data_IF_236073826397
#
_entry.id   IF_236073826397
#
_cell.length_a   1.000
_cell.length_b   1.000
_cell.length_c   1.000
_cell.angle_alpha   90.00
_cell.angle_beta   90.00
_cell.angle_gamma   90.00
#
_symmetry.space_group_name_H-M   'P 1'
#
loop_
_entity.id
_entity.type
_entity.pdbx_description
1 polymer ?
2 non-polymer ?
3 water ?
#
# COMPACT_ATOMS: atom_id res chain seq x y z
N UNK A 1 7.74 5.67 -0.67
CA UNK A 1 7.34 5.13 -1.99
C UNK A 1 7.27 3.62 -1.94
N UNK A 3 7.94 0.57 -4.13
CA UNK A 3 8.71 0.37 -5.36
C UNK A 3 8.18 -0.75 -6.24
N UNK A 4 7.23 -1.54 -5.75
CA UNK A 4 6.58 -2.51 -6.58
C UNK A 4 5.69 -1.87 -7.64
N UNK A 5 5.42 -0.55 -7.50
CA UNK A 5 4.61 0.20 -8.48
C UNK A 5 5.55 1.09 -9.25
N UNK A 6 5.58 0.87 -10.54
CA UNK A 6 6.35 1.72 -11.44
C UNK A 6 5.39 2.45 -12.35
N UNK A 7 5.88 3.50 -13.02
CA UNK A 7 5.02 4.21 -13.94
C UNK A 7 4.55 3.23 -15.04
N UNK A 8 3.24 3.28 -15.30
CA UNK A 8 2.63 2.47 -16.31
C UNK A 8 2.26 3.42 -17.45
N UNK A 9 2.82 3.18 -18.62
CA UNK A 9 2.52 3.99 -19.80
C UNK A 9 1.14 3.65 -20.34
N UNK A 10 0.52 4.60 -21.04
CA UNK A 10 -0.84 4.43 -21.54
C UNK A 10 -0.91 3.53 -22.81
N UNK A 11 -0.42 2.30 -22.64
CA UNK A 11 -0.42 1.25 -23.62
C UNK A 11 -0.85 -0.04 -22.93
N UNK A 12 -1.28 -1.00 -23.75
CA UNK A 12 -1.65 -2.31 -23.23
C UNK A 12 -0.51 -2.98 -22.47
N UNK A 13 -0.89 -3.63 -21.38
CA UNK A 13 0.05 -4.28 -20.48
C UNK A 13 -0.16 -5.77 -20.54
N UNK A 14 0.86 -6.49 -20.95
CA UNK A 14 0.77 -7.94 -21.03
C UNK A 14 0.59 -8.57 -19.66
N UNK A 15 -0.06 -9.73 -19.68
CA UNK A 15 -0.30 -10.59 -18.52
C UNK A 15 -1.42 -10.09 -17.59
N UNK A 16 -2.15 -9.08 -18.04
CA UNK A 16 -3.29 -8.55 -17.32
C UNK A 16 -4.49 -8.54 -18.26
N UNK A 17 -5.69 -8.68 -17.70
CA UNK A 17 -6.88 -8.77 -18.55
C UNK A 17 -7.27 -7.49 -19.21
N UNK A 18 -8.14 -7.63 -20.21
CA UNK A 18 -8.75 -6.50 -20.93
C UNK A 18 -10.24 -6.85 -21.06
N UNK A 19 -11.11 -5.91 -20.71
CA UNK A 19 -12.55 -6.18 -20.62
C UNK A 19 -13.33 -5.46 -21.69
N UNK A 20 -14.57 -5.86 -21.90
CA UNK A 20 -15.37 -5.26 -22.96
C UNK A 20 -15.69 -3.77 -22.72
N UNK A 21 -15.70 -3.36 -21.47
CA UNK A 21 -16.09 -1.99 -21.11
C UNK A 21 -15.54 -1.64 -19.78
N UNK A 22 -15.52 -0.34 -19.49
CA UNK A 22 -15.07 0.07 -18.17
C UNK A 22 -16.07 -0.43 -17.11
N UNK A 23 -17.33 -0.55 -17.48
CA UNK A 23 -18.29 -1.20 -16.59
C UNK A 23 -17.86 -2.58 -16.14
N UNK A 24 -17.52 -3.42 -17.12
CA UNK A 24 -17.08 -4.79 -16.87
C UNK A 24 -15.79 -4.82 -16.05
N UNK A 25 -14.87 -3.88 -16.36
CA UNK A 25 -13.59 -3.82 -15.63
C UNK A 25 -13.82 -3.51 -14.16
N UNK A 26 -14.80 -2.64 -13.88
CA UNK A 26 -15.15 -2.34 -12.50
C UNK A 26 -15.78 -3.55 -11.81
N UNK A 27 -16.70 -4.21 -12.49
CA UNK A 27 -17.29 -5.45 -11.98
C UNK A 27 -16.22 -6.50 -11.59
N UNK A 28 -15.25 -6.69 -12.47
CA UNK A 28 -14.23 -7.70 -12.24
C UNK A 28 -13.27 -7.28 -11.14
N UNK A 29 -12.92 -6.00 -11.09
CA UNK A 29 -12.12 -5.51 -9.99
C UNK A 29 -12.84 -5.68 -8.66
N UNK A 30 -14.15 -5.49 -8.65
CA UNK A 30 -14.92 -5.62 -7.40
C UNK A 30 -14.96 -7.07 -6.90
N UNK A 31 -14.92 -8.03 -7.82
CA UNK A 31 -14.82 -9.43 -7.45
C UNK A 31 -13.49 -9.76 -6.77
N UNK A 32 -12.43 -9.08 -7.19
CA UNK A 32 -11.12 -9.29 -6.63
C UNK A 32 -10.98 -8.55 -5.28
N UNK A 33 -11.71 -7.43 -5.13
CA UNK A 33 -11.70 -6.57 -3.92
C UNK A 33 -13.12 -6.31 -3.41
N UNK A 34 -13.75 -7.38 -2.91
CA UNK A 34 -15.18 -7.31 -2.58
C UNK A 34 -15.45 -6.70 -1.22
N UNK A 35 -14.45 -6.73 -0.34
CA UNK A 35 -14.63 -6.28 1.02
C UNK A 35 -14.27 -4.80 1.01
N UNK A 36 -14.48 -4.11 2.11
CA UNK A 36 -14.20 -2.68 2.04
C UNK A 36 -15.26 -2.02 1.15
N UNK A 37 -15.30 -0.70 1.25
CA UNK A 37 -16.50 0.01 0.92
C UNK A 37 -16.57 0.37 -0.55
N UNK A 38 -17.79 0.58 -1.04
CA UNK A 38 -18.00 1.06 -2.40
C UNK A 38 -17.31 2.41 -2.61
N UNK A 39 -17.39 3.29 -1.60
CA UNK A 39 -16.71 4.58 -1.68
C UNK A 39 -15.20 4.43 -1.92
N UNK A 40 -14.55 3.62 -1.08
CA UNK A 40 -13.11 3.47 -1.20
C UNK A 40 -12.76 2.82 -2.54
N UNK A 41 -13.59 1.85 -2.97
CA UNK A 41 -13.38 1.16 -4.24
C UNK A 41 -13.40 2.18 -5.39
N UNK A 43 -13.02 5.39 -5.20
CA UNK A 43 -11.93 6.36 -5.05
C UNK A 43 -10.64 5.81 -5.67
N UNK A 44 -10.40 4.52 -5.42
CA UNK A 44 -9.20 3.85 -5.91
C UNK A 44 -9.24 3.72 -7.44
N UNK A 45 -10.35 3.18 -7.92
CA UNK A 45 -10.47 2.92 -9.37
C UNK A 45 -10.65 4.19 -10.20
N UNK A 47 -9.78 7.27 -9.25
CA UNK A 47 -8.53 7.97 -9.17
C UNK A 47 -7.58 7.49 -10.25
N UNK A 48 -7.56 6.17 -10.50
CA UNK A 48 -6.72 5.63 -11.57
C UNK A 48 -7.24 6.09 -12.94
N UNK A 49 -8.54 5.96 -13.14
CA UNK A 49 -9.20 6.43 -14.37
C UNK A 49 -8.80 7.87 -14.71
N UNK A 50 -9.04 8.77 -13.77
CA UNK A 50 -8.77 10.17 -13.98
C UNK A 50 -7.30 10.40 -14.34
N UNK A 51 -6.41 9.73 -13.62
CA UNK A 51 -4.98 9.88 -13.83
C UNK A 51 -4.58 9.43 -15.23
N UNK A 52 -5.08 8.28 -15.64
CA UNK A 52 -4.76 7.72 -16.95
C UNK A 52 -5.33 8.60 -18.05
N UNK A 53 -6.54 9.13 -17.87
CA UNK A 53 -7.10 10.01 -18.89
C UNK A 53 -6.20 11.23 -19.04
N UNK A 54 -5.73 11.79 -17.93
CA UNK A 54 -4.88 13.00 -17.97
C UNK A 54 -3.56 12.67 -18.66
N UNK A 55 -2.94 11.55 -18.30
CA UNK A 55 -1.68 11.12 -18.94
C UNK A 55 -1.85 10.97 -20.45
N UNK A 57 -4.17 12.29 -22.42
CA UNK A 57 -4.48 13.60 -23.02
C UNK A 57 -3.27 14.49 -23.16
N UNK A 58 -2.36 14.42 -22.19
CA UNK A 58 -1.20 15.33 -22.15
C UNK A 58 -0.12 14.90 -23.14
N UNK A 59 -0.11 13.65 -23.55
CA UNK A 59 0.88 13.17 -24.53
C UNK A 59 0.71 13.80 -25.88
N UNK A 60 1.74 13.63 -26.73
CA UNK A 60 1.59 13.87 -28.17
C UNK A 60 2.26 12.79 -29.05
N UNK B 1 0.54 6.54 29.41
CA UNK B 1 -0.03 5.93 28.16
C UNK B 1 -0.23 7.04 27.14
N UNK B 3 -2.45 8.00 24.14
CA UNK B 3 -3.74 7.49 23.67
C UNK B 3 -3.94 7.57 22.17
N UNK B 4 -3.02 8.25 21.47
CA UNK B 4 -3.06 8.23 20.01
C UNK B 4 -2.64 6.87 19.43
N UNK B 5 -2.06 5.99 20.26
CA UNK B 5 -1.72 4.63 19.84
C UNK B 5 -2.74 3.66 20.41
N UNK B 6 -3.40 2.98 19.51
CA UNK B 6 -4.30 1.92 19.85
C UNK B 6 -3.65 0.59 19.52
N UNK B 7 -4.21 -0.48 20.08
CA UNK B 7 -3.79 -1.80 19.68
C UNK B 7 -4.07 -2.00 18.20
N UNK B 8 -3.08 -2.45 17.46
CA UNK B 8 -3.22 -2.67 16.03
C UNK B 8 -3.37 -4.18 15.83
N UNK B 9 -4.47 -4.56 15.22
CA UNK B 9 -4.73 -5.96 14.89
C UNK B 9 -3.74 -6.44 13.86
N UNK B 10 -3.39 -7.72 13.86
CA UNK B 10 -2.47 -8.31 12.87
C UNK B 10 -3.13 -8.59 11.50
N UNK B 11 -3.68 -7.52 10.94
CA UNK B 11 -4.31 -7.50 9.63
C UNK B 11 -3.82 -6.22 8.93
N UNK B 12 -4.00 -6.19 7.61
CA UNK B 12 -3.62 -5.01 6.84
C UNK B 12 -4.38 -3.77 7.34
N UNK B 13 -3.66 -2.65 7.41
CA UNK B 13 -4.17 -1.39 7.90
C UNK B 13 -4.27 -0.42 6.73
N UNK B 14 -5.49 -0.02 6.41
CA UNK B 14 -5.73 0.93 5.31
C UNK B 14 -5.11 2.26 5.61
N UNK B 15 -4.77 2.97 4.53
CA UNK B 15 -4.22 4.34 4.54
C UNK B 15 -2.73 4.38 4.90
N UNK B 16 -2.11 3.21 4.98
CA UNK B 16 -0.68 3.10 5.22
C UNK B 16 -0.07 2.18 4.16
N UNK B 17 1.20 2.41 3.84
CA UNK B 17 1.77 1.66 2.72
C UNK B 17 2.05 0.22 3.02
N UNK B 18 2.31 -0.54 1.97
CA UNK B 18 2.74 -1.93 2.05
C UNK B 18 3.92 -2.05 1.09
N UNK B 19 4.99 -2.72 1.50
CA UNK B 19 6.22 -2.74 0.71
C UNK B 19 6.55 -4.14 0.21
N UNK B 20 7.49 -4.24 -0.72
CA UNK B 20 7.81 -5.54 -1.29
C UNK B 20 8.43 -6.53 -0.30
N UNK B 21 9.12 -6.01 0.69
CA UNK B 21 9.79 -6.83 1.69
C UNK B 21 10.04 -6.03 2.94
N UNK B 22 10.35 -6.72 4.04
CA UNK B 22 10.70 -6.03 5.24
C UNK B 22 11.99 -5.20 5.07
N UNK B 23 12.89 -5.64 4.19
CA UNK B 23 14.00 -4.78 3.80
C UNK B 23 13.57 -3.42 3.30
N UNK B 24 12.68 -3.42 2.32
CA UNK B 24 12.16 -2.19 1.75
C UNK B 24 11.39 -1.35 2.80
N UNK B 25 10.60 -1.99 3.67
CA UNK B 25 9.87 -1.28 4.72
C UNK B 25 10.85 -0.55 5.66
N UNK B 26 11.99 -1.19 5.96
CA UNK B 26 13.00 -0.53 6.76
C UNK B 26 13.60 0.67 6.04
N UNK B 27 13.93 0.48 4.76
CA UNK B 27 14.48 1.55 3.95
C UNK B 27 13.54 2.75 3.94
N UNK B 28 12.27 2.51 3.75
CA UNK B 28 11.29 3.60 3.67
C UNK B 28 11.05 4.26 5.03
N UNK B 29 11.03 3.48 6.10
CA UNK B 29 10.93 4.04 7.42
C UNK B 29 12.16 4.92 7.72
N UNK B 30 13.33 4.50 7.24
CA UNK B 30 14.55 5.25 7.55
C UNK B 30 14.55 6.59 6.82
N UNK B 31 13.91 6.66 5.65
CA UNK B 31 13.75 7.93 4.96
C UNK B 31 12.85 8.89 5.72
N UNK B 32 11.90 8.36 6.46
CA UNK B 32 11.00 9.18 7.27
C UNK B 32 11.64 9.60 8.62
N UNK B 33 12.55 8.78 9.13
CA UNK B 33 13.26 9.05 10.38
C UNK B 33 14.76 8.89 10.15
N UNK B 34 15.33 9.84 9.40
CA UNK B 34 16.72 9.73 9.00
C UNK B 34 17.72 10.21 10.05
N UNK B 35 17.26 11.04 10.98
CA UNK B 35 18.16 11.72 11.91
C UNK B 35 18.58 10.92 13.14
N UNK B 36 17.78 9.94 13.53
CA UNK B 36 18.09 9.16 14.72
C UNK B 36 19.29 8.29 14.47
N UNK B 37 19.82 7.66 15.53
CA UNK B 37 20.89 6.69 15.32
C UNK B 37 20.33 5.38 14.75
N UNK B 38 21.18 4.63 14.04
CA UNK B 38 20.80 3.32 13.52
C UNK B 38 20.38 2.37 14.67
N UNK B 39 21.09 2.41 15.78
CA UNK B 39 20.75 1.58 16.92
C UNK B 39 19.31 1.85 17.40
N UNK B 40 18.99 3.12 17.57
CA UNK B 40 17.65 3.49 18.06
C UNK B 40 16.60 3.11 17.00
N UNK B 41 16.93 3.31 15.73
CA UNK B 41 16.03 3.00 14.65
C UNK B 41 15.65 1.50 14.66
N UNK B 43 16.07 -0.58 17.16
CA UNK B 43 15.36 -0.92 18.39
C UNK B 43 13.87 -0.67 18.27
N UNK B 44 13.52 0.46 17.67
CA UNK B 44 12.12 0.83 17.47
C UNK B 44 11.43 -0.12 16.49
N UNK B 45 12.05 -0.32 15.33
CA UNK B 45 11.43 -1.13 14.28
C UNK B 45 11.41 -2.62 14.59
N UNK B 47 11.73 -3.94 17.62
CA UNK B 47 10.79 -4.11 18.73
C UNK B 47 9.38 -4.32 18.20
N UNK B 48 8.98 -3.58 17.18
CA UNK B 48 7.67 -3.76 16.61
C UNK B 48 7.56 -5.12 15.91
N UNK B 49 8.58 -5.43 15.10
CA UNK B 49 8.65 -6.71 14.40
C UNK B 49 8.45 -7.87 15.36
N UNK B 50 9.25 -7.93 16.42
CA UNK B 50 9.18 -9.02 17.36
C UNK B 50 7.83 -9.11 18.03
N UNK B 51 7.27 -7.95 18.37
CA UNK B 51 5.96 -7.89 19.02
C UNK B 51 4.88 -8.47 18.10
N UNK B 52 4.87 -8.06 16.84
CA UNK B 52 3.86 -8.50 15.90
C UNK B 52 3.99 -9.98 15.59
N UNK B 53 5.23 -10.46 15.44
CA UNK B 53 5.44 -11.90 15.23
C UNK B 53 4.82 -12.68 16.38
N UNK B 54 5.09 -12.26 17.62
CA UNK B 54 4.55 -12.98 18.78
C UNK B 54 3.02 -12.96 18.83
N UNK B 55 2.42 -11.83 18.50
CA UNK B 55 0.95 -11.75 18.47
C UNK B 55 0.38 -12.75 17.46
N UNK B 57 1.82 -15.45 16.13
CA UNK B 57 2.12 -16.86 16.47
C UNK B 57 1.19 -17.36 17.58
N UNK B 58 0.78 -16.47 18.48
CA UNK B 58 -0.05 -16.85 19.62
C UNK B 58 -1.55 -16.98 19.28
N UNK B 59 -1.97 -16.38 18.16
CA UNK B 59 -3.39 -16.39 17.76
C UNK B 59 -3.86 -17.76 17.24
N UNK C 3 22.20 -2.38 0.61
CA UNK C 3 22.70 -1.24 1.44
C UNK C 3 22.65 -1.57 2.94
N UNK C 4 22.08 -0.67 3.77
CA UNK C 4 22.15 -0.82 5.25
C UNK C 4 21.28 -1.95 5.80
N UNK C 5 20.27 -2.36 5.05
CA UNK C 5 19.28 -3.32 5.57
C UNK C 5 19.20 -4.61 4.78
N UNK C 6 18.75 -5.67 5.43
CA UNK C 6 18.49 -6.98 4.79
C UNK C 6 17.07 -7.40 5.13
N UNK C 7 16.49 -8.34 4.35
CA UNK C 7 15.15 -8.81 4.65
C UNK C 7 15.23 -9.52 6.00
N UNK C 8 14.23 -9.23 6.81
CA UNK C 8 14.04 -9.87 8.12
C UNK C 8 12.88 -10.86 7.94
N UNK C 9 13.11 -12.10 8.32
CA UNK C 9 12.06 -13.12 8.25
C UNK C 9 11.05 -12.90 9.36
N UNK C 10 9.82 -13.41 9.18
CA UNK C 10 8.76 -13.30 10.17
C UNK C 10 8.96 -14.23 11.36
N UNK C 11 10.14 -14.10 11.98
CA UNK C 11 10.50 -14.86 13.17
C UNK C 11 11.12 -13.90 14.19
N UNK C 12 11.18 -14.31 15.44
CA UNK C 12 11.82 -13.53 16.48
C UNK C 12 13.29 -13.25 16.19
N UNK C 13 13.69 -12.02 16.50
CA UNK C 13 15.04 -11.50 16.35
C UNK C 13 15.64 -11.26 17.75
N UNK C 14 16.52 -12.16 18.18
CA UNK C 14 17.01 -12.21 19.55
C UNK C 14 17.83 -10.99 20.00
N UNK C 15 18.34 -10.24 19.06
CA UNK C 15 19.13 -9.06 19.37
C UNK C 15 18.27 -7.90 19.87
N UNK C 16 16.96 -7.96 19.62
CA UNK C 16 16.07 -6.82 19.83
C UNK C 16 14.95 -7.14 20.83
N UNK C 17 14.35 -6.10 21.41
CA UNK C 17 13.31 -6.35 22.40
C UNK C 17 11.99 -6.85 21.83
N UNK C 18 11.16 -7.36 22.74
CA UNK C 18 9.80 -7.79 22.39
C UNK C 18 8.86 -7.17 23.42
N UNK C 19 7.71 -6.69 22.97
CA UNK C 19 6.76 -6.01 23.85
C UNK C 19 5.46 -6.82 23.91
N UNK C 20 4.63 -6.55 24.91
CA UNK C 20 3.46 -7.42 25.12
C UNK C 20 2.29 -7.17 24.18
N UNK C 21 2.32 -6.05 23.46
CA UNK C 21 1.24 -5.66 22.60
C UNK C 21 1.75 -4.68 21.56
N UNK C 22 1.05 -4.57 20.43
CA UNK C 22 1.46 -3.64 19.41
C UNK C 22 1.36 -2.20 19.91
N UNK C 23 0.38 -1.90 20.75
CA UNK C 23 0.31 -0.55 21.34
C UNK C 23 1.57 -0.27 22.13
N UNK C 24 2.01 -1.19 22.98
CA UNK C 24 3.25 -1.00 23.73
C UNK C 24 4.45 -0.80 22.79
N UNK C 25 4.51 -1.57 21.71
CA UNK C 25 5.61 -1.43 20.78
C UNK C 25 5.61 -0.07 20.07
N UNK C 26 4.43 0.45 19.73
CA UNK C 26 4.34 1.78 19.13
C UNK C 26 4.77 2.83 20.15
N UNK C 27 4.36 2.69 21.40
CA UNK C 27 4.77 3.67 22.45
C UNK C 27 6.29 3.68 22.60
N UNK C 28 6.89 2.48 22.66
CA UNK C 28 8.33 2.35 22.80
C UNK C 28 9.04 2.98 21.62
N UNK C 29 8.51 2.79 20.42
CA UNK C 29 9.08 3.44 19.21
C UNK C 29 8.93 4.95 19.24
N UNK C 30 7.82 5.46 19.76
CA UNK C 30 7.66 6.90 19.82
C UNK C 30 8.54 7.55 20.88
N UNK C 31 8.85 6.82 21.96
CA UNK C 31 9.84 7.29 22.91
C UNK C 31 11.21 7.48 22.23
N UNK C 32 11.56 6.56 21.34
CA UNK C 32 12.82 6.63 20.63
C UNK C 32 12.83 7.69 19.53
N UNK C 33 11.67 7.93 18.93
CA UNK C 33 11.50 8.86 17.80
C UNK C 33 10.34 9.81 18.10
N UNK C 34 10.59 10.78 18.98
CA UNK C 34 9.51 11.68 19.42
C UNK C 34 9.27 12.81 18.43
N UNK C 35 10.21 13.04 17.52
CA UNK C 35 10.10 14.11 16.55
C UNK C 35 9.18 13.79 15.39
N UNK C 36 8.83 14.83 14.64
CA UNK C 36 8.02 14.68 13.44
C UNK C 36 6.56 14.40 13.71
N UNK C 37 5.77 14.36 12.65
CA UNK C 37 4.35 14.21 12.79
C UNK C 37 3.94 12.80 13.15
N UNK C 38 2.78 12.71 13.80
CA UNK C 38 2.16 11.43 14.03
C UNK C 38 1.95 10.70 12.69
N UNK C 39 1.54 11.44 11.66
CA UNK C 39 1.31 10.85 10.35
C UNK C 39 2.56 10.16 9.81
N UNK C 40 3.70 10.85 9.89
CA UNK C 40 4.93 10.27 9.36
C UNK C 40 5.36 9.07 10.20
N UNK C 41 5.19 9.17 11.51
CA UNK C 41 5.56 8.08 12.41
C UNK C 41 4.76 6.84 12.04
N UNK C 43 3.15 6.26 9.17
CA UNK C 43 3.52 5.80 7.83
C UNK C 43 4.70 4.81 7.91
N UNK C 44 5.69 5.16 8.73
CA UNK C 44 6.87 4.32 8.94
C UNK C 44 6.52 2.99 9.63
N UNK C 45 5.88 3.08 10.78
CA UNK C 45 5.60 1.88 11.60
C UNK C 45 4.54 1.00 10.96
N UNK C 47 3.73 0.98 7.76
CA UNK C 47 4.32 0.43 6.56
C UNK C 47 5.02 -0.87 6.88
N UNK C 48 5.72 -0.91 8.02
CA UNK C 48 6.40 -2.12 8.43
C UNK C 48 5.37 -3.19 8.84
N UNK C 49 4.39 -2.78 9.64
CA UNK C 49 3.28 -3.67 10.06
C UNK C 49 2.65 -4.36 8.85
N UNK C 50 2.24 -3.56 7.87
CA UNK C 50 1.53 -4.11 6.72
C UNK C 50 2.39 -5.12 5.96
N UNK C 51 3.64 -4.77 5.80
CA UNK C 51 4.58 -5.61 5.05
C UNK C 51 4.76 -6.95 5.77
N UNK C 52 4.98 -6.90 7.08
CA UNK C 52 5.15 -8.13 7.85
C UNK C 52 3.86 -8.99 7.91
N UNK C 53 2.72 -8.37 8.12
CA UNK C 53 1.46 -9.12 8.11
C UNK C 53 1.30 -9.89 6.82
N UNK C 54 1.59 -9.24 5.69
CA UNK C 54 1.31 -9.89 4.45
C UNK C 54 2.23 -11.10 4.25
N UNK C 55 3.49 -10.96 4.64
CA UNK C 55 4.44 -12.08 4.50
C UNK C 55 4.07 -13.21 5.43
N UNK C 57 1.28 -14.32 6.57
CA UNK C 57 0.18 -15.15 6.05
C UNK C 57 0.29 -15.50 4.54
N UNK C 58 1.37 -15.10 3.86
CA UNK C 58 1.62 -15.50 2.46
C UNK C 58 1.81 -17.02 2.30
N UNK D 4 -25.51 -1.20 -10.54
CA UNK D 4 -24.28 -1.19 -9.67
C UNK D 4 -23.16 -0.30 -10.25
N UNK D 5 -22.63 -0.70 -11.41
CA UNK D 5 -21.68 0.15 -12.14
C UNK D 5 -22.26 0.49 -13.50
N UNK D 6 -21.80 1.60 -14.07
CA UNK D 6 -22.12 1.99 -15.43
C UNK D 6 -20.83 2.26 -16.18
N UNK D 7 -20.90 2.28 -17.51
CA UNK D 7 -19.73 2.53 -18.33
C UNK D 7 -19.34 3.97 -18.05
N UNK D 8 -18.07 4.15 -17.81
CA UNK D 8 -17.42 5.42 -17.61
C UNK D 8 -16.68 5.74 -18.93
N UNK D 9 -16.93 6.92 -19.49
CA UNK D 9 -16.26 7.37 -20.69
C UNK D 9 -14.84 7.80 -20.36
N UNK D 10 -13.96 7.83 -21.38
CA UNK D 10 -12.57 8.19 -21.19
C UNK D 10 -12.38 9.70 -21.06
N UNK D 11 -13.09 10.26 -20.08
CA UNK D 11 -13.04 11.69 -19.77
C UNK D 11 -12.93 11.84 -18.24
N UNK D 12 -12.50 13.01 -17.81
CA UNK D 12 -12.37 13.29 -16.38
C UNK D 12 -13.70 13.14 -15.67
N UNK D 13 -13.64 12.56 -14.47
CA UNK D 13 -14.78 12.40 -13.58
C UNK D 13 -14.63 13.31 -12.35
N UNK D 14 -15.42 14.38 -12.32
CA UNK D 14 -15.18 15.46 -11.37
C UNK D 14 -15.42 15.08 -9.91
N UNK D 15 -16.16 14.01 -9.68
CA UNK D 15 -16.42 13.56 -8.33
C UNK D 15 -15.21 12.94 -7.67
N UNK D 16 -14.21 12.55 -8.50
CA UNK D 16 -13.12 11.71 -8.04
C UNK D 16 -11.74 12.38 -8.17
N UNK D 17 -10.76 11.92 -7.39
CA UNK D 17 -9.46 12.57 -7.48
C UNK D 17 -8.66 12.26 -8.75
N UNK D 18 -7.65 13.08 -8.97
CA UNK D 18 -6.71 12.91 -10.07
C UNK D 18 -5.30 12.97 -9.48
N UNK D 19 -4.41 12.10 -9.94
CA UNK D 19 -3.04 12.04 -9.43
C UNK D 19 -2.06 12.39 -10.55
N UNK D 20 -0.82 12.75 -10.17
CA UNK D 20 0.11 13.26 -11.16
C UNK D 20 0.69 12.21 -12.10
N UNK D 21 0.59 10.93 -11.75
CA UNK D 21 1.22 9.87 -12.52
C UNK D 21 0.50 8.57 -12.23
N UNK D 22 0.63 7.56 -13.09
CA UNK D 22 0.00 6.30 -12.83
C UNK D 22 0.65 5.61 -11.65
N UNK D 23 1.94 5.85 -11.40
CA UNK D 23 2.58 5.29 -10.17
C UNK D 23 1.87 5.82 -8.94
N UNK D 24 1.67 7.12 -8.89
CA UNK D 24 0.99 7.74 -7.76
C UNK D 24 -0.45 7.21 -7.61
N UNK D 25 -1.18 7.03 -8.71
CA UNK D 25 -2.53 6.50 -8.63
C UNK D 25 -2.56 5.05 -8.12
N UNK D 26 -1.55 4.25 -8.49
CA UNK D 26 -1.46 2.88 -7.98
C UNK D 26 -1.17 2.91 -6.47
N UNK D 27 -0.27 3.77 -6.05
CA UNK D 27 0.07 3.91 -4.61
C UNK D 27 -1.18 4.29 -3.83
N UNK D 28 -1.92 5.28 -4.34
CA UNK D 28 -3.12 5.74 -3.65
C UNK D 28 -4.15 4.63 -3.59
N UNK D 29 -4.27 3.84 -4.65
CA UNK D 29 -5.19 2.68 -4.65
C UNK D 29 -4.75 1.61 -3.66
N UNK D 30 -3.46 1.38 -3.52
CA UNK D 30 -2.98 0.35 -2.59
C UNK D 30 -3.14 0.81 -1.15
N UNK D 31 -3.08 2.12 -0.90
CA UNK D 31 -3.37 2.63 0.44
C UNK D 31 -4.83 2.31 0.82
N UNK D 32 -5.74 2.38 -0.17
CA UNK D 32 -7.15 2.13 0.10
C UNK D 32 -7.46 0.65 0.18
N UNK D 33 -6.67 -0.17 -0.53
CA UNK D 33 -6.82 -1.63 -0.61
C UNK D 33 -5.49 -2.31 -0.33
N UNK D 34 -5.09 -2.33 0.95
CA UNK D 34 -3.78 -2.91 1.28
C UNK D 34 -3.77 -4.40 1.39
N UNK D 35 -4.95 -5.01 1.51
CA UNK D 35 -5.08 -6.47 1.60
C UNK D 35 -4.91 -7.20 0.27
N UNK D 36 -4.74 -8.51 0.41
CA UNK D 36 -4.63 -9.42 -0.72
C UNK D 36 -3.29 -9.29 -1.43
N UNK D 37 -3.12 -10.10 -2.44
CA UNK D 37 -1.86 -10.23 -3.11
C UNK D 37 -1.63 -9.07 -4.07
N UNK D 38 -0.36 -8.84 -4.33
CA UNK D 38 0.03 -7.88 -5.34
C UNK D 38 -0.54 -8.31 -6.70
N UNK D 39 -0.51 -9.61 -6.99
CA UNK D 39 -1.03 -10.12 -8.24
C UNK D 39 -2.52 -9.77 -8.42
N UNK D 40 -3.33 -9.99 -7.40
CA UNK D 40 -4.76 -9.67 -7.52
C UNK D 40 -4.98 -8.18 -7.66
N UNK D 41 -4.21 -7.39 -6.89
CA UNK D 41 -4.31 -5.94 -6.96
C UNK D 41 -4.03 -5.47 -8.37
N UNK D 43 -4.14 -7.32 -11.13
CA UNK D 43 -5.16 -7.84 -12.04
C UNK D 43 -6.33 -6.89 -12.08
N UNK D 44 -6.75 -6.40 -10.93
CA UNK D 44 -7.83 -5.42 -10.85
C UNK D 44 -7.49 -4.08 -11.51
N UNK D 45 -6.38 -3.49 -11.09
CA UNK D 45 -6.02 -2.16 -11.58
C UNK D 45 -5.56 -2.19 -13.03
N UNK D 47 -6.36 -4.51 -15.22
CA UNK D 47 -7.53 -4.82 -16.02
C UNK D 47 -8.28 -3.56 -16.38
N UNK D 48 -8.36 -2.59 -15.44
CA UNK D 48 -9.00 -1.32 -15.72
C UNK D 48 -8.17 -0.49 -16.73
N UNK D 49 -6.88 -0.43 -16.45
CA UNK D 49 -5.91 0.26 -17.33
C UNK D 49 -6.07 -0.21 -18.76
N UNK D 50 -5.97 -1.53 -18.95
CA UNK D 50 -6.01 -2.07 -20.31
C UNK D 50 -7.31 -1.73 -21.01
N UNK D 51 -8.41 -1.84 -20.27
CA UNK D 51 -9.72 -1.57 -20.84
C UNK D 51 -9.85 -0.12 -21.28
N UNK D 52 -9.41 0.78 -20.42
CA UNK D 52 -9.51 2.22 -20.74
C UNK D 52 -8.58 2.59 -21.89
N UNK D 53 -7.35 2.08 -21.87
CA UNK D 53 -6.43 2.33 -22.96
C UNK D 53 -7.03 1.91 -24.29
N UNK D 54 -7.67 0.74 -24.33
CA UNK D 54 -8.17 0.25 -25.61
C UNK D 54 -9.25 1.17 -26.13
N UNK D 55 -10.13 1.64 -25.26
CA UNK D 55 -11.16 2.61 -25.70
C UNK D 55 -10.53 3.89 -26.22
N UNK D 57 -7.43 4.41 -27.41
CA UNK D 57 -6.53 4.23 -28.59
C UNK D 57 -7.21 4.18 -29.96
N UNK D 58 -8.51 3.87 -30.00
CA UNK D 58 -9.29 3.93 -31.25
C UNK D 58 -10.73 3.53 -30.98
#
# INVERSE_FOLDING_TARGET
GXSQFQEVRPVAQALYPTHPSTKDALEEARLLFPGGTHHDFXRALXGYHNTLVKVXEEQCGS
GXSQFQEVRPVAQALYPTHPSTKDALEEARLLFPGGTHHDFXRALXGYHNTLVKVXEEQCGS
GXSQFQEVRPVAQALYPTHPSTKDALEEARLLFPGGTHHDFXRALXGYHNTLVKVXEEQCGS
GXSQFQEVRPVAQALYPTHPSTKDALEEARLLFPGGTHHDFXRALXGYHNTLVKVXEEQCGS
#
